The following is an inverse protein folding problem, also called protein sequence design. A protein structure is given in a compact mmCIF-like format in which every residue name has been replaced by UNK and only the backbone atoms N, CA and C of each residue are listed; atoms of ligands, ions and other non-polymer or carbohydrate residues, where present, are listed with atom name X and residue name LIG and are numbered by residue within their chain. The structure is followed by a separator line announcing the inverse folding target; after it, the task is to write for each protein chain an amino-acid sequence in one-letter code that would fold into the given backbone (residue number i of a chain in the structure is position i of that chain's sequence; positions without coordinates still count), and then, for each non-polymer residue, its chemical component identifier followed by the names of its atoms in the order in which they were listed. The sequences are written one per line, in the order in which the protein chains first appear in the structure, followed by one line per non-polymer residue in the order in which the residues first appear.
data_IF_761187233680
#
_entry.id   IF_761187233680
#
_cell.length_a   1.000
_cell.length_b   1.000
_cell.length_c   1.000
_cell.angle_alpha   90.00
_cell.angle_beta   90.00
_cell.angle_gamma   90.00
#
_symmetry.space_group_name_H-M   'P 1'
#
loop_
_entity.id
_entity.type
_entity.pdbx_description
1 polymer ?
#
# COMPACT_ATOMS: atom_id res chain seq x y z
N UNK A 1 -65.20 27.15 -16.66
CA UNK A 1 -64.80 25.06 -16.82
C UNK A 1 -63.49 24.88 -16.66
N UNK A 2 -63.04 24.04 -15.91
CA UNK A 2 -61.93 23.41 -15.63
C UNK A 2 -61.29 22.66 -16.38
N UNK A 3 -60.00 22.25 -16.92
CA UNK A 3 -59.32 21.09 -16.44
C UNK A 3 -57.92 21.59 -16.12
N UNK A 4 -57.21 20.83 -15.14
CA UNK A 4 -56.48 20.00 -14.96
C UNK A 4 -55.21 20.22 -15.44
N UNK A 5 -53.69 20.44 -14.76
CA UNK A 5 -53.30 19.62 -13.83
C UNK A 5 -52.61 18.07 -15.35
N UNK A 6 -51.08 18.78 -15.38
CA UNK A 6 -50.53 17.84 -15.84
C UNK A 6 -48.67 17.76 -15.03
N UNK A 7 -48.52 17.10 -14.33
CA UNK A 7 -46.93 16.41 -13.44
C UNK A 7 -45.91 16.96 -14.15
N UNK A 8 -44.93 16.98 -13.52
CA UNK A 8 -43.38 17.34 -13.43
C UNK A 8 -43.20 16.24 -14.11
N UNK A 9 -42.20 16.29 -15.44
CA UNK A 9 -41.75 15.55 -16.11
C UNK A 9 -40.39 14.81 -15.07
N UNK A 10 -40.52 13.76 -14.63
CA UNK A 10 -40.08 12.44 -14.25
C UNK A 10 -38.27 12.21 -14.21
N UNK A 11 -37.42 13.41 -13.03
CA UNK A 11 -36.26 13.00 -12.96
C UNK A 11 -36.00 11.23 -12.12
N UNK A 12 -35.58 10.39 -13.13
CA UNK A 12 -35.40 9.20 -12.75
C UNK A 12 -34.14 8.53 -13.75
N UNK A 13 -33.10 9.25 -14.04
CA UNK A 13 -32.02 8.56 -14.93
C UNK A 13 -30.88 8.42 -14.56
N UNK A 14 -30.00 8.45 -13.25
CA UNK A 14 -28.26 8.75 -12.98
C UNK A 14 -28.47 7.56 -12.19
N UNK A 15 -28.59 5.97 -12.51
CA UNK A 15 -28.29 4.94 -11.77
C UNK A 15 -26.42 4.98 -12.49
N UNK A 16 -25.68 5.38 -11.76
CA UNK A 16 -24.26 5.24 -11.99
C UNK A 16 -24.46 4.36 -11.04
N UNK A 17 -23.74 2.96 -11.77
CA UNK A 17 -23.09 1.40 -11.24
C UNK A 17 -21.77 1.88 -10.53
N UNK A 18 -21.14 2.22 -9.16
CA UNK A 18 -20.12 2.46 -9.04
C UNK A 18 -19.64 0.87 -8.73
N UNK A 19 -19.11 0.49 -9.89
CA UNK A 19 -18.56 -0.96 -9.76
C UNK A 19 -17.36 -0.21 -8.89
N UNK A 20 -16.38 -0.43 -7.63
CA UNK A 20 -15.48 -0.21 -7.49
C UNK A 20 -14.23 -0.90 -8.15
N UNK A 21 -13.45 -0.30 -8.46
CA UNK A 21 -12.39 -0.73 -9.28
C UNK A 21 -11.26 -1.63 -8.31
N UNK A 22 -11.52 -2.24 -8.60
CA UNK A 22 -10.22 -2.63 -7.86
C UNK A 22 -9.12 -2.57 -7.83
N UNK A 23 -8.45 -1.93 -6.22
CA UNK A 23 -7.34 -0.80 -6.06
C UNK A 23 -6.07 -2.24 -6.47
N UNK A 24 -5.22 -1.57 -7.25
CA UNK A 24 -4.62 -2.37 -7.81
C UNK A 24 -3.34 -2.58 -6.27
N UNK A 25 -2.53 -3.93 -6.31
CA UNK A 25 -2.21 -4.34 -5.49
C UNK A 25 -1.01 -3.89 -5.41
N UNK A 26 -0.19 -3.43 -3.73
CA UNK A 26 0.91 -2.85 -3.47
C UNK A 26 1.85 -3.62 -3.89
N UNK A 27 1.04 -5.23 -4.12
CA UNK A 27 2.53 -5.86 -4.41
C UNK A 27 3.55 -5.69 -5.13
N UNK A 28 3.75 -5.52 -6.53
CA UNK A 28 4.68 -5.13 -7.45
C UNK A 28 5.21 -3.63 -7.13
N UNK A 29 4.13 -2.65 -6.77
CA UNK A 29 4.85 -1.28 -6.22
C UNK A 29 5.66 -1.54 -5.21
N UNK A 30 5.58 -2.67 -4.12
CA UNK A 30 6.44 -2.69 -3.00
C UNK A 30 8.25 -3.46 -3.76
N UNK A 31 8.04 -4.44 -4.78
CA UNK A 31 9.08 -4.98 -5.63
C UNK A 31 9.65 -3.85 -6.28
N UNK A 32 8.87 -3.16 -7.15
CA UNK A 32 9.46 -1.82 -7.86
C UNK A 32 10.48 -0.45 -7.00
N UNK A 33 9.35 -0.50 -5.79
CA UNK A 33 10.28 0.53 -4.99
C UNK A 33 11.41 0.12 -4.65
N UNK A 34 11.37 -1.30 -3.85
CA UNK A 34 12.78 -1.73 -3.23
C UNK A 34 13.89 -1.56 -4.37
N UNK A 35 13.85 -1.71 -5.51
CA UNK A 35 14.74 -1.81 -6.71
C UNK A 35 15.81 -0.22 -6.80
N UNK A 36 15.43 0.66 -6.12
CA UNK A 36 15.79 2.08 -5.91
C UNK A 36 16.48 2.04 -4.79
N UNK A 37 16.79 1.13 -3.79
CA UNK A 37 16.82 1.04 -2.52
C UNK A 37 18.45 0.23 -2.32
N UNK A 38 19.15 0.88 -1.97
CA UNK A 38 20.71 0.26 -1.44
C UNK A 38 20.93 0.20 -0.27
N UNK A 39 21.70 -0.75 0.06
CA UNK A 39 22.49 -0.99 1.80
C UNK A 39 23.60 0.17 1.52
N UNK A 40 24.08 -0.22 2.66
CA UNK A 40 25.22 1.16 2.81
C UNK A 40 25.27 2.34 2.21
N UNK A 41 23.84 2.75 1.62
CA UNK A 41 23.74 4.46 0.67
C UNK A 41 22.48 4.96 1.16
N UNK A 42 21.25 4.47 1.01
CA UNK A 42 20.10 4.63 1.22
C UNK A 42 19.71 4.99 2.55
N UNK A 43 19.03 5.87 3.12
CA UNK A 43 19.03 6.63 4.57
C UNK A 43 17.56 6.42 4.77
N UNK A 44 17.50 7.03 5.84
CA UNK A 44 15.80 6.63 6.39
C UNK A 44 14.82 7.98 5.73
N UNK A 45 15.49 8.83 5.44
CA UNK A 45 15.21 10.17 4.61
C UNK A 45 13.90 9.64 3.32
N UNK A 46 15.60 9.21 2.49
CA UNK A 46 15.28 8.45 1.18
C UNK A 46 14.24 7.15 0.84
N UNK A 47 14.21 6.93 1.81
CA UNK A 47 13.02 5.66 1.79
C UNK A 47 11.83 6.23 2.29
N UNK A 48 11.54 6.98 3.14
CA UNK A 48 10.46 7.76 3.54
C UNK A 48 10.14 8.13 2.54
N UNK A 49 10.67 9.09 2.08
CA UNK A 49 10.39 10.13 0.75
C UNK A 49 9.66 9.12 -0.56
N UNK A 50 10.23 7.83 -0.65
CA UNK A 50 9.92 6.88 -1.67
C UNK A 50 8.97 5.75 -1.63
N UNK A 51 8.46 5.67 -0.01
CA UNK A 51 7.79 4.10 0.23
C UNK A 51 6.32 4.77 0.64
N UNK A 52 6.64 5.99 2.08
CA UNK A 52 5.80 6.35 2.72
C UNK A 52 6.28 6.33 4.53
N UNK A 53 5.43 6.12 5.08
CA UNK A 53 5.67 6.06 6.32
C UNK A 53 5.53 4.35 6.68
N UNK A 54 6.52 3.66 7.38
CA UNK A 54 6.55 2.52 7.95
C UNK A 54 6.07 1.82 9.16
N UNK A 55 5.29 0.60 9.08
CA UNK A 55 5.67 0.05 10.45
C UNK A 55 6.99 -0.18 10.92
N UNK A 56 7.00 0.78 12.09
CA UNK A 56 8.44 1.07 12.89
C UNK A 56 8.82 -0.17 13.91
N UNK A 57 9.83 -0.91 14.41
CA UNK A 57 10.09 -1.13 15.45
C UNK A 57 11.73 -0.67 15.91
N UNK A 58 11.80 0.00 17.19
CA UNK A 58 13.03 0.72 17.23
C UNK A 58 13.82 -0.15 18.40
N UNK A 59 15.16 -0.70 18.21
CA UNK A 59 15.77 -1.22 19.45
C UNK A 59 16.10 -0.56 20.50
N UNK A 60 16.45 -0.89 21.58
CA UNK A 60 17.29 -0.09 22.46
C UNK A 60 18.62 0.28 21.97
N UNK A 61 19.65 -0.79 21.10
CA UNK A 61 20.56 -0.19 20.53
C UNK A 61 20.79 0.71 19.86
N UNK A 62 19.83 1.77 18.94
CA UNK A 62 19.21 2.50 18.47
C UNK A 62 19.11 2.03 17.01
N UNK A 63 19.14 0.57 16.32
CA UNK A 63 18.94 0.14 15.57
C UNK A 63 17.11 0.15 14.97
N UNK A 64 16.98 0.32 13.59
CA UNK A 64 15.10 0.57 13.51
C UNK A 64 15.38 -0.95 12.21
N UNK A 65 14.18 -1.38 12.74
CA UNK A 65 13.93 -2.53 11.65
C UNK A 65 12.04 -1.47 11.04
N UNK A 66 11.82 -1.65 9.73
CA UNK A 66 11.09 -0.59 9.32
C UNK A 66 10.16 -1.89 8.52
N UNK A 67 9.31 -2.06 8.44
CA UNK A 67 8.40 -2.86 7.65
C UNK A 67 7.31 -2.23 6.85
N UNK A 68 6.89 -2.46 5.56
CA UNK A 68 5.65 -1.73 4.83
C UNK A 68 4.92 -3.28 4.33
N UNK A 69 3.94 -3.06 4.32
CA UNK A 69 2.59 -4.64 4.04
C UNK A 69 1.76 -3.92 2.89
N UNK A 70 1.81 -4.72 1.96
CA UNK A 70 0.96 -4.90 0.86
C UNK A 70 -0.66 -4.90 1.64
N UNK A 71 -2.01 -4.39 1.77
CA UNK A 71 -3.09 -4.87 2.01
C UNK A 71 -3.17 -6.07 1.26
N UNK A 72 -3.64 -6.97 1.62
CA UNK A 72 -4.38 -8.00 1.01
C UNK A 72 -4.85 -7.89 0.07
N UNK A 73 -4.30 -8.39 -1.21
CA UNK A 73 -5.03 -8.71 -2.14
C UNK A 73 -6.77 -9.17 -2.29
N UNK A 74 -7.22 -8.36 -2.89
CA UNK A 74 -8.98 -9.13 -3.14
C UNK A 74 -9.06 -10.81 -3.47
N UNK A 75 -7.90 -11.28 -4.89
CA UNK A 75 -7.91 -12.47 -4.84
C UNK A 75 -6.38 -13.33 -4.37
N UNK A 76 -6.40 -12.39 -3.20
CA UNK A 76 -5.00 -13.63 -2.37
C UNK A 76 -5.75 -15.23 -2.31
N UNK A 77 -4.48 -15.65 -2.11
CA UNK A 77 -4.97 -17.41 -1.71
C UNK A 77 -5.60 -17.00 -0.07
N UNK A 78 -7.16 -17.47 0.61
CA UNK A 78 -6.87 -17.71 1.53
C UNK A 78 -5.94 -17.61 2.63
N UNK A 79 -5.07 -17.30 3.44
CA UNK A 79 -4.09 -17.60 4.59
C UNK A 79 -2.78 -17.81 3.58
N UNK A 80 -2.56 -16.43 3.06
CA UNK A 80 -1.31 -16.41 1.94
C UNK A 80 -1.04 -14.90 2.44
N UNK A 81 0.17 -14.70 3.39
CA UNK A 81 0.91 -13.75 3.82
C UNK A 81 0.56 -12.67 2.93
N UNK A 82 0.27 -11.26 2.64
CA UNK A 82 0.88 -10.67 2.03
C UNK A 82 2.75 -10.23 1.64
N UNK A 83 2.39 -9.44 0.38
CA UNK A 83 4.05 -9.11 0.03
C UNK A 83 4.26 -8.18 1.40
N UNK A 84 5.60 -8.25 1.96
CA UNK A 84 6.23 -7.85 2.74
C UNK A 84 7.50 -7.11 2.36
N UNK A 85 8.13 -5.93 2.65
CA UNK A 85 9.74 -5.43 2.96
C UNK A 85 9.60 -4.87 4.10
N UNK A 86 10.72 -5.18 4.63
CA UNK A 86 11.40 -5.09 6.05
C UNK A 86 13.31 -4.78 5.29
N UNK A 87 13.41 -3.56 6.12
CA UNK A 87 14.13 -2.76 5.81
C UNK A 87 14.98 -2.85 7.34
N UNK A 88 16.62 -2.49 7.66
CA UNK A 88 17.18 -2.66 8.67
C UNK A 88 17.74 -1.60 8.63
N UNK A 89 17.55 -0.68 9.77
CA UNK A 89 18.73 0.74 9.51
C UNK A 89 19.69 0.95 10.73
N UNK A 90 20.76 0.95 10.68
CA UNK A 90 21.41 1.38 11.73
C UNK A 90 21.79 2.24 12.75
N UNK A 91 22.02 2.55 14.05
CA UNK A 91 22.02 4.05 14.56
C UNK A 91 21.68 4.75 14.09
N UNK A 92 22.92 4.90 12.80
CA UNK A 92 23.29 6.30 12.16
C UNK A 92 21.75 6.49 11.38
N UNK A 93 21.32 5.64 11.21
CA UNK A 93 20.10 5.49 10.45
C UNK A 93 20.46 5.00 8.33
N UNK A 94 21.58 4.95 8.67
CA UNK A 94 21.98 4.02 6.87
C UNK A 94 20.78 2.30 6.97
N UNK A 95 20.44 2.03 6.17
CA UNK A 95 19.95 1.07 5.24
C UNK A 95 21.37 0.09 5.18
N UNK A 96 21.04 -0.77 6.33
CA UNK A 96 22.31 -1.98 6.19
C UNK A 96 21.49 -3.43 5.75
N UNK A 97 20.24 -2.97 5.85
CA UNK A 97 19.53 -4.57 5.21
C UNK A 97 18.49 -4.29 4.50
N UNK A 98 18.27 -5.13 3.31
CA UNK A 98 16.61 -5.30 2.84
C UNK A 98 16.32 -6.78 2.69
N UNK A 99 15.20 -6.77 3.13
CA UNK A 99 14.25 -8.37 2.43
C UNK A 99 12.74 -7.95 1.77
N UNK A 100 12.99 -8.32 0.64
CA UNK A 100 11.41 -8.37 -0.06
C UNK A 100 11.10 -9.99 0.24
N UNK A 101 10.06 -10.08 0.90
CA UNK A 101 8.87 -11.03 1.11
C UNK A 101 8.00 -11.09 -0.16
N UNK A 102 7.30 -12.21 -1.12
CA UNK A 102 6.92 -12.33 -1.87
C UNK A 102 5.49 -12.73 -1.54
N UNK A 103 4.36 -12.27 -1.97
CA UNK A 103 2.89 -12.57 -1.74
C UNK A 103 3.19 -14.47 -1.71
N UNK A 104 2.12 -15.18 -0.78
CA UNK A 104 2.22 -16.45 -0.78
C UNK A 104 3.75 -17.56 -0.86
N UNK A 105 4.64 -16.40 -0.27
CA UNK A 105 5.92 -17.57 0.30
C UNK A 105 5.13 -18.24 1.75
N UNK A 106 6.12 -19.82 1.33
CA UNK A 106 5.76 -20.19 2.82
C UNK A 106 6.36 -20.03 4.07
#
# INVERSE_FOLDING_TARGET
MRPEAALPALALLASACAMPTPAPSRAPELERAALGLTPGRSDRGAVRERLGEPERLVFDSGWEAWAYRAREARNARPGADPPELVLLFDPGGTLVRLRLRPAGAP
#
